data_IF_069374764802
#
_entry.id   IF_069374764802
#
_cell.length_a   1.000
_cell.length_b   1.000
_cell.length_c   1.000
_cell.angle_alpha   90.00
_cell.angle_beta   90.00
_cell.angle_gamma   90.00
#
_symmetry.space_group_name_H-M   'P 1'
#
loop_
_entity.id
_entity.type
_entity.pdbx_description
1 polymer ?
#
# COMPACT_ATOMS: atom_id res chain seq x y z
N UNK A 1 43.62 -27.78 -77.88
CA UNK A 1 43.81 -28.71 -79.20
C UNK A 1 43.46 -29.93 -78.64
N UNK A 2 42.64 -30.87 -79.03
CA UNK A 2 42.20 -32.62 -78.83
C UNK A 2 41.99 -32.44 -77.04
N UNK A 3 40.74 -32.91 -76.77
CA UNK A 3 40.14 -34.66 -76.69
C UNK A 3 41.18 -35.14 -75.91
N UNK A 4 40.55 -36.31 -75.64
CA UNK A 4 39.12 -37.29 -74.33
C UNK A 4 40.02 -38.53 -74.24
N UNK A 5 38.99 -38.92 -73.59
CA UNK A 5 39.02 -40.13 -73.20
C UNK A 5 39.65 -41.80 -72.81
N UNK A 6 38.90 -42.16 -71.27
CA UNK A 6 38.43 -43.45 -71.06
C UNK A 6 39.46 -43.96 -70.60
N UNK A 7 39.58 -44.75 -69.17
CA UNK A 7 38.96 -45.66 -68.56
C UNK A 7 39.20 -47.65 -69.02
N UNK A 8 39.57 -47.45 -68.21
CA UNK A 8 39.39 -49.16 -67.75
C UNK A 8 40.65 -49.86 -66.76
N UNK A 9 40.62 -50.14 -65.42
CA UNK A 9 39.97 -51.86 -64.80
C UNK A 9 41.76 -52.22 -64.87
N UNK A 10 41.91 -52.70 -63.06
CA UNK A 10 42.04 -53.63 -62.49
C UNK A 10 42.92 -53.98 -61.00
N UNK A 11 41.97 -54.05 -60.16
CA UNK A 11 42.28 -54.66 -58.86
C UNK A 11 43.64 -55.40 -58.69
N UNK A 12 44.18 -54.86 -57.45
CA UNK A 12 44.73 -56.16 -56.59
C UNK A 12 44.52 -55.77 -55.35
N UNK A 13 44.12 -55.93 -53.95
CA UNK A 13 43.36 -56.08 -53.00
C UNK A 13 44.55 -55.98 -51.76
N UNK A 14 45.20 -55.22 -51.23
CA UNK A 14 45.61 -54.79 -49.97
C UNK A 14 44.92 -55.40 -49.08
N UNK A 15 44.78 -55.93 -48.33
CA UNK A 15 44.39 -56.10 -46.72
C UNK A 15 45.16 -54.93 -45.87
N UNK A 16 44.20 -53.87 -45.40
CA UNK A 16 45.01 -52.91 -44.54
C UNK A 16 43.87 -53.44 -43.30
N UNK A 17 44.20 -53.97 -42.64
CA UNK A 17 43.51 -53.91 -41.16
C UNK A 17 43.56 -52.59 -40.23
N UNK A 18 42.50 -51.93 -40.79
CA UNK A 18 41.60 -50.78 -40.63
C UNK A 18 41.11 -50.80 -39.02
N UNK A 19 41.96 -50.21 -38.13
CA UNK A 19 41.60 -50.60 -36.53
C UNK A 19 40.70 -49.31 -36.54
N UNK A 20 39.30 -49.69 -36.44
CA UNK A 20 37.91 -48.51 -35.89
C UNK A 20 38.00 -48.14 -34.71
N UNK A 21 38.99 -47.18 -34.57
CA UNK A 21 38.59 -46.63 -33.28
C UNK A 21 37.18 -46.37 -33.49
N UNK A 22 36.21 -46.90 -32.92
CA UNK A 22 34.96 -46.30 -32.44
C UNK A 22 35.03 -44.95 -31.37
N UNK A 23 35.17 -43.59 -31.95
CA UNK A 23 35.13 -42.79 -30.89
C UNK A 23 34.17 -42.71 -30.73
N UNK A 24 33.64 -43.81 -29.22
CA UNK A 24 32.88 -43.17 -28.43
C UNK A 24 32.60 -41.73 -28.34
N UNK A 25 31.33 -40.99 -28.67
CA UNK A 25 31.36 -39.87 -27.98
C UNK A 25 31.15 -39.99 -26.43
N UNK A 26 31.70 -39.93 -25.73
CA UNK A 26 31.42 -40.16 -23.91
C UNK A 26 30.20 -39.00 -23.71
N UNK A 27 29.12 -38.72 -23.71
CA UNK A 27 28.48 -38.06 -23.42
C UNK A 27 28.58 -37.09 -22.31
N UNK A 28 28.80 -35.90 -22.14
CA UNK A 28 29.51 -35.45 -20.74
C UNK A 28 28.29 -35.89 -19.56
N UNK A 29 28.43 -36.21 -18.60
CA UNK A 29 27.42 -36.91 -17.44
C UNK A 29 27.53 -35.25 -16.61
N UNK A 30 26.14 -35.10 -16.58
CA UNK A 30 25.61 -33.89 -16.29
C UNK A 30 25.06 -33.97 -14.49
N UNK A 31 24.73 -33.09 -13.86
CA UNK A 31 24.50 -32.48 -12.66
C UNK A 31 23.50 -31.58 -12.95
N UNK A 32 22.31 -31.89 -12.79
CA UNK A 32 20.99 -30.34 -13.57
C UNK A 32 20.69 -30.39 -12.11
N UNK A 33 20.32 -28.92 -11.87
CA UNK A 33 19.65 -27.82 -10.74
C UNK A 33 19.06 -27.31 -11.63
N UNK A 34 17.65 -27.19 -10.94
CA UNK A 34 16.31 -26.32 -11.53
C UNK A 34 16.12 -25.58 -10.60
N UNK A 35 15.62 -24.40 -10.60
CA UNK A 35 15.32 -23.47 -10.08
C UNK A 35 13.33 -23.00 -10.13
N UNK A 36 12.46 -23.10 -9.46
CA UNK A 36 11.26 -22.68 -10.12
C UNK A 36 10.55 -21.99 -9.07
N UNK A 37 10.31 -20.66 -9.36
CA UNK A 37 9.68 -19.30 -8.68
C UNK A 37 8.23 -19.83 -8.50
N UNK A 38 7.30 -19.52 -7.54
CA UNK A 38 5.85 -19.16 -7.22
C UNK A 38 5.87 -18.61 -7.90
N UNK A 39 6.56 -17.25 -8.05
CA UNK A 39 5.85 -15.97 -8.84
C UNK A 39 7.19 -15.50 -9.58
N UNK A 40 7.13 -15.13 -11.12
CA UNK A 40 8.44 -14.84 -11.50
C UNK A 40 8.19 -13.67 -11.41
N UNK A 41 7.56 -12.35 -10.86
CA UNK A 41 7.34 -11.23 -11.13
C UNK A 41 7.25 -10.65 -9.84
N UNK A 42 8.24 -9.64 -9.13
CA UNK A 42 7.74 -8.86 -7.75
C UNK A 42 7.90 -7.05 -8.08
N UNK A 43 6.99 -6.75 -7.24
CA UNK A 43 7.03 -5.61 -6.47
C UNK A 43 7.97 -5.49 -5.38
N UNK A 44 8.44 -4.52 -4.66
CA UNK A 44 9.28 -4.43 -3.53
C UNK A 44 8.64 -5.05 -2.60
N UNK A 45 8.53 -5.51 -1.28
CA UNK A 45 7.87 -6.01 -0.54
C UNK A 45 6.99 -7.43 -0.56
N UNK A 46 7.21 -7.49 -1.94
CA UNK A 46 6.86 -8.89 -2.16
C UNK A 46 7.99 -10.19 -2.34
N UNK A 47 7.28 -11.17 -1.93
CA UNK A 47 7.91 -12.55 -2.06
C UNK A 47 7.78 -13.93 -3.27
N UNK A 48 8.60 -14.29 -3.33
CA UNK A 48 8.33 -15.39 -4.47
C UNK A 48 9.49 -16.09 -3.62
N UNK A 49 8.36 -17.94 -3.27
CA UNK A 49 9.50 -19.25 -3.11
C UNK A 49 9.86 -19.51 -3.99
N UNK A 50 11.31 -19.83 -3.90
CA UNK A 50 12.27 -20.56 -5.11
C UNK A 50 12.42 -21.81 -4.56
N UNK A 51 11.98 -23.16 -5.61
CA UNK A 51 12.13 -23.77 -5.55
C UNK A 51 13.30 -24.95 -6.15
N UNK A 52 14.26 -25.44 -5.96
CA UNK A 52 15.51 -25.85 -6.46
C UNK A 52 15.65 -27.57 -6.04
N UNK A 53 15.39 -28.16 -7.63
CA UNK A 53 15.32 -29.47 -7.50
C UNK A 53 16.82 -29.97 -8.14
N UNK A 54 17.23 -31.33 -8.23
CA UNK A 54 18.18 -32.14 -8.90
C UNK A 54 17.78 -33.09 -9.45
N UNK A 55 18.50 -33.22 -10.74
CA UNK A 55 18.71 -34.65 -11.17
C UNK A 55 19.98 -34.92 -11.88
N UNK A 56 20.49 -36.02 -11.98
CA UNK A 56 21.96 -36.25 -12.46
C UNK A 56 21.35 -37.22 -13.70
N UNK A 57 22.15 -36.95 -14.85
CA UNK A 57 22.11 -38.30 -16.13
C UNK A 57 21.91 -39.32 -15.38
N UNK A 58 20.48 -39.57 -16.35
CA UNK A 58 20.10 -41.17 -16.11
C UNK A 58 19.59 -41.13 -14.33
N UNK A 59 18.77 -40.10 -13.81
CA UNK A 59 18.96 -40.28 -12.63
C UNK A 59 20.39 -41.26 -11.69
N UNK A 60 20.91 -41.54 -12.16
CA UNK A 60 22.37 -41.93 -11.16
C UNK A 60 22.40 -41.25 -9.70
N UNK A 61 22.61 -42.25 -9.01
CA UNK A 61 23.32 -42.04 -7.56
C UNK A 61 24.48 -41.64 -7.60
N UNK A 62 25.25 -40.29 -7.31
CA UNK A 62 26.09 -40.06 -7.47
C UNK A 62 27.25 -39.75 -5.64
N UNK A 63 28.25 -39.19 -5.95
CA UNK A 63 29.35 -39.38 -4.74
C UNK A 63 28.67 -37.99 -3.70
N UNK A 64 27.64 -37.10 -4.23
CA UNK A 64 26.87 -36.05 -4.09
C UNK A 64 27.32 -35.13 -4.66
N UNK A 65 27.09 -33.76 -4.37
CA UNK A 65 26.90 -32.25 -4.84
C UNK A 65 27.10 -31.05 -3.68
N UNK A 66 28.09 -30.09 -4.12
CA UNK A 66 28.31 -28.57 -3.72
C UNK A 66 27.88 -27.75 -4.58
N UNK A 67 26.16 -27.19 -4.00
CA UNK A 67 25.42 -26.18 -4.71
C UNK A 67 25.85 -24.91 -3.61
N UNK A 68 26.21 -23.63 -5.14
CA UNK A 68 25.98 -22.27 -5.00
C UNK A 68 24.66 -21.91 -5.16
N UNK A 69 23.81 -21.15 -4.31
CA UNK A 69 22.77 -20.21 -5.13
C UNK A 69 23.09 -19.10 -4.94
N UNK A 70 23.44 -18.37 -5.87
CA UNK A 70 24.28 -16.31 -5.88
C UNK A 70 23.08 -15.68 -5.94
N UNK A 71 22.43 -14.71 -5.25
CA UNK A 71 21.79 -13.77 -5.34
C UNK A 71 22.30 -12.19 -4.68
N UNK A 72 21.60 -11.24 -5.62
CA UNK A 72 21.95 -9.66 -5.17
C UNK A 72 21.26 -9.58 -3.88
N UNK A 73 21.93 -9.59 -2.84
CA UNK A 73 21.53 -8.78 -1.56
C UNK A 73 21.23 -7.19 -1.39
N UNK A 74 21.56 -6.31 -2.26
CA UNK A 74 21.29 -4.86 -2.32
C UNK A 74 19.79 -4.99 -3.16
N UNK A 75 18.97 -6.43 -3.53
CA UNK A 75 17.60 -6.15 -4.38
C UNK A 75 16.66 -7.40 -3.41
N UNK A 76 17.51 -7.81 -2.72
CA UNK A 76 16.75 -9.60 -2.39
C UNK A 76 17.16 -9.57 -1.18
N UNK A 77 15.90 -9.88 -0.52
CA UNK A 77 16.31 -10.96 1.09
C UNK A 77 15.91 -12.47 0.94
N UNK A 78 16.46 -13.05 1.45
CA UNK A 78 16.39 -14.49 1.78
C UNK A 78 16.22 -15.19 3.15
N UNK A 79 14.89 -15.59 3.11
CA UNK A 79 14.45 -16.38 4.44
C UNK A 79 14.93 -17.44 4.61
N UNK A 80 14.78 -18.06 5.67
CA UNK A 80 14.74 -19.34 6.01
C UNK A 80 13.93 -20.62 5.33
N UNK A 81 14.85 -21.42 5.20
CA UNK A 81 14.73 -22.58 4.12
C UNK A 81 13.62 -23.67 4.45
N UNK A 82 12.79 -24.04 3.60
CA UNK A 82 12.11 -24.93 4.04
C UNK A 82 12.14 -26.03 3.02
N UNK A 83 11.60 -27.92 3.32
CA UNK A 83 11.98 -28.73 2.07
C UNK A 83 13.43 -29.46 2.00
N UNK A 84 14.02 -28.60 2.67
CA UNK A 84 15.52 -29.50 2.67
C UNK A 84 15.87 -30.95 2.53
N UNK A 85 16.03 -31.65 1.59
CA UNK A 85 16.62 -32.73 1.25
C UNK A 85 17.33 -32.94 2.37
N UNK A 86 17.44 -34.14 3.59
CA UNK A 86 18.22 -34.37 4.50
C UNK A 86 19.14 -35.20 4.59
N UNK A 87 18.85 -36.73 3.43
CA UNK A 87 20.07 -37.45 3.32
C UNK A 87 21.13 -36.95 2.51
N UNK A 88 22.24 -36.98 3.52
CA UNK A 88 23.82 -36.97 3.11
C UNK A 88 23.95 -35.35 3.43
N UNK A 89 22.98 -33.98 3.60
CA UNK A 89 23.51 -33.22 3.59
C UNK A 89 24.46 -32.56 5.31
N UNK A 90 25.02 -31.77 4.39
CA UNK A 90 25.93 -31.08 5.51
C UNK A 90 25.75 -29.85 5.54
N UNK A 91 25.91 -28.79 6.56
CA UNK A 91 25.44 -27.65 7.05
C UNK A 91 25.28 -26.73 6.01
N UNK A 92 24.33 -26.28 5.81
CA UNK A 92 23.87 -24.75 4.90
C UNK A 92 23.98 -23.54 5.60
N UNK A 93 25.01 -22.69 4.68
CA UNK A 93 25.56 -21.30 5.37
C UNK A 93 25.22 -19.99 3.82
N UNK A 94 24.90 -18.92 4.41
CA UNK A 94 25.00 -17.70 3.13
C UNK A 94 26.40 -17.08 3.66
N UNK A 95 27.14 -17.45 2.63
CA UNK A 95 28.57 -16.57 2.04
C UNK A 95 28.57 -15.01 1.03
N UNK A 96 29.63 -14.63 1.35
CA UNK A 96 29.83 -13.47 0.92
C UNK A 96 30.24 -13.41 -0.91
N UNK A 97 30.07 -13.53 -1.82
CA UNK A 97 30.33 -13.22 -2.83
C UNK A 97 31.77 -12.98 -3.05
N UNK A 98 32.48 -12.47 -2.31
CA UNK A 98 33.95 -11.56 -3.13
C UNK A 98 34.83 -11.95 -4.02
N UNK A 99 34.56 -13.91 -4.08
CA UNK A 99 35.86 -14.09 -5.11
C UNK A 99 34.93 -14.58 -6.66
N UNK A 100 33.55 -13.77 -6.84
CA UNK A 100 32.54 -14.06 -8.17
C UNK A 100 32.87 -14.93 -8.44
N UNK A 101 32.31 -16.19 -7.87
CA UNK A 101 32.38 -17.42 -8.35
C UNK A 101 31.31 -17.68 -9.73
N UNK A 102 30.18 -16.91 -9.84
CA UNK A 102 29.39 -16.81 -11.01
C UNK A 102 29.72 -15.58 -11.86
N UNK A 103 30.55 -15.30 -11.78
CA UNK A 103 31.18 -14.42 -12.62
C UNK A 103 29.97 -12.97 -13.11
N UNK A 104 29.15 -12.79 -12.24
CA UNK A 104 28.60 -11.69 -11.72
C UNK A 104 28.75 -11.10 -10.72
N UNK A 105 29.66 -9.80 -10.51
CA UNK A 105 29.08 -8.98 -9.42
C UNK A 105 28.23 -8.02 -8.49
N UNK A 106 27.08 -8.50 -9.04
CA UNK A 106 25.58 -8.58 -8.66
C UNK A 106 25.57 -9.26 -7.73
N UNK A 107 25.44 -10.34 -7.88
CA UNK A 107 25.02 -11.50 -6.95
C UNK A 107 26.48 -11.51 -6.19
N UNK A 108 26.33 -10.60 -5.56
CA UNK A 108 27.01 -10.43 -3.84
C UNK A 108 27.00 -11.92 -2.63
N UNK A 109 26.14 -12.14 -2.69
CA UNK A 109 25.90 -13.62 -1.85
C UNK A 109 25.80 -14.95 -2.32
N UNK A 110 26.30 -15.80 -1.99
CA UNK A 110 25.84 -17.24 -2.52
C UNK A 110 25.36 -18.21 -0.81
N UNK A 111 24.74 -18.62 -0.72
CA UNK A 111 23.65 -19.82 -0.19
C UNK A 111 24.39 -21.35 -0.54
N UNK A 112 25.64 -21.60 -0.07
CA UNK A 112 26.17 -22.56 -0.31
C UNK A 112 25.44 -23.95 0.70
N UNK A 113 24.65 -25.00 0.10
CA UNK A 113 24.48 -26.08 0.70
C UNK A 113 24.97 -27.10 -0.48
N UNK A 114 25.23 -28.44 0.46
CA UNK A 114 25.83 -29.76 0.18
C UNK A 114 25.79 -31.04 0.67
N UNK A 115 26.32 -31.37 -0.40
CA UNK A 115 25.27 -33.10 -0.26
C UNK A 115 26.75 -34.21 -0.41
N UNK A 116 26.91 -34.91 0.91
CA UNK A 116 28.20 -36.02 0.83
C UNK A 116 28.17 -37.53 0.81
N UNK A 117 27.62 -38.12 -0.01
CA UNK A 117 27.27 -39.84 0.48
C UNK A 117 28.73 -40.13 0.84
N UNK A 118 28.20 -40.33 2.48
CA UNK A 118 28.98 -41.36 3.22
C UNK A 118 28.53 -42.80 3.55
N UNK A 119 27.17 -43.33 3.28
CA UNK A 119 26.64 -44.30 3.00
C UNK A 119 27.59 -45.51 1.95
N UNK A 120 28.21 -44.94 1.07
CA UNK A 120 28.12 -45.75 -0.56
C UNK A 120 27.25 -46.28 -1.21
N UNK A 121 25.87 -46.35 -0.58
CA UNK A 121 24.66 -46.25 -1.64
C UNK A 121 24.37 -45.36 -2.84
N UNK A 122 25.63 -44.22 -3.06
CA UNK A 122 25.39 -43.03 -4.03
C UNK A 122 24.24 -42.00 -3.34
N UNK A 123 23.74 -40.34 -3.96
CA UNK A 123 23.25 -39.71 -3.20
C UNK A 123 22.51 -39.23 -4.80
N UNK A 124 21.19 -38.74 -4.75
CA UNK A 124 20.14 -39.26 -3.83
C UNK A 124 20.04 -40.47 -3.92
N UNK A 125 19.90 -41.36 -2.33
CA UNK A 125 19.35 -42.65 -2.27
C UNK A 125 18.04 -42.95 -2.05
N UNK A 126 17.66 -42.35 -1.04
CA UNK A 126 16.17 -42.19 -1.01
C UNK A 126 15.23 -41.41 -1.35
N UNK A 127 15.65 -40.29 -2.08
CA UNK A 127 14.81 -39.68 -3.44
C UNK A 127 14.99 -40.15 -4.47
N UNK A 128 13.64 -40.27 -5.35
CA UNK A 128 13.47 -40.24 -6.50
C UNK A 128 13.92 -38.84 -6.94
N UNK A 129 14.20 -38.73 -8.23
CA UNK A 129 14.93 -37.69 -9.24
C UNK A 129 13.37 -37.39 -9.90
N UNK A 130 13.23 -36.40 -10.39
CA UNK A 130 14.19 -34.43 -9.77
C UNK A 130 14.04 -34.85 -8.39
N UNK A 131 15.00 -34.62 -7.42
CA UNK A 131 14.59 -34.43 -6.14
C UNK A 131 14.96 -32.90 -5.67
N UNK A 132 13.69 -32.66 -4.91
CA UNK A 132 13.75 -31.16 -4.40
C UNK A 132 14.83 -31.32 -3.37
N UNK A 133 16.12 -30.31 -3.63
CA UNK A 133 17.15 -30.01 -2.32
C UNK A 133 16.50 -29.24 -1.50
N UNK A 134 15.30 -28.22 -1.67
CA UNK A 134 15.31 -26.91 -0.83
C UNK A 134 14.31 -25.83 -1.18
N UNK A 135 13.43 -25.61 -0.30
CA UNK A 135 13.05 -24.30 -1.24
C UNK A 135 13.22 -23.12 0.10
N UNK A 136 13.45 -21.64 -0.80
CA UNK A 136 13.44 -20.51 0.34
C UNK A 136 12.41 -19.32 -0.29
N UNK A 137 12.37 -18.56 0.46
CA UNK A 137 11.22 -17.33 0.13
C UNK A 137 12.47 -16.50 -0.26
N UNK A 138 12.85 -15.33 -1.13
CA UNK A 138 12.85 -14.63 -1.89
C UNK A 138 11.93 -13.22 -1.58
N UNK A 139 12.11 -12.25 -0.59
CA UNK A 139 11.47 -11.11 -0.72
C UNK A 139 12.09 -9.78 -1.76
N UNK A 140 11.80 -9.35 -2.61
CA UNK A 140 12.30 -8.14 -3.30
C UNK A 140 12.11 -6.84 -2.39
N UNK A 141 13.01 -5.70 -2.30
CA UNK A 141 13.18 -4.78 -1.16
C UNK A 141 13.52 -3.61 -1.81
N UNK A 142 13.45 -2.77 -1.32
CA UNK A 142 12.69 -1.46 -1.84
C UNK A 142 13.89 -1.07 -3.42
N UNK A 143 13.21 -0.34 -3.87
CA UNK A 143 14.47 -0.17 -5.33
C UNK A 143 14.86 -1.33 -6.45
N UNK A 144 13.94 -2.39 -6.31
CA UNK A 144 13.72 -3.81 -6.88
C UNK A 144 13.42 -3.53 -8.38
N UNK A 145 14.31 -3.71 -9.37
CA UNK A 145 14.20 -3.71 -10.75
C UNK A 145 14.63 -5.28 -11.59
N UNK A 146 14.27 -5.85 -10.77
CA UNK A 146 14.62 -7.35 -11.52
C UNK A 146 15.67 -7.94 -10.73
N UNK A 147 16.08 -9.35 -10.75
CA UNK A 147 17.36 -9.76 -10.68
C UNK A 147 17.11 -11.38 -11.16
N UNK A 148 18.39 -11.74 -10.81
CA UNK A 148 19.04 -12.85 -11.65
C UNK A 148 19.30 -13.91 -10.53
N UNK A 149 19.08 -15.32 -10.40
CA UNK A 149 19.52 -15.79 -9.90
C UNK A 149 20.27 -16.70 -10.48
N UNK A 150 21.80 -17.79 -9.69
CA UNK A 150 22.32 -17.91 -10.80
C UNK A 150 22.92 -19.38 -9.64
N UNK A 151 23.05 -20.35 -10.29
CA UNK A 151 23.70 -21.30 -9.83
C UNK A 151 24.98 -21.89 -10.33
N UNK A 152 25.95 -22.40 -9.22
CA UNK A 152 27.47 -22.82 -9.52
C UNK A 152 27.93 -23.90 -8.33
N UNK A 153 28.67 -24.88 -9.11
CA UNK A 153 29.07 -25.88 -8.16
C UNK A 153 29.95 -25.20 -7.28
N UNK A 154 30.60 -25.64 -6.39
CA UNK A 154 30.96 -25.69 -5.17
C UNK A 154 32.67 -27.05 -5.07
N UNK A 155 31.54 -28.20 -5.92
CA UNK A 155 31.94 -29.62 -6.16
C UNK A 155 30.59 -30.39 -6.94
N UNK A 156 31.18 -30.90 -7.81
CA UNK A 156 30.52 -31.92 -8.41
C UNK A 156 31.45 -33.48 -8.19
N UNK A 157 30.53 -34.44 -8.46
CA UNK A 157 30.73 -36.02 -8.88
C UNK A 157 31.52 -36.07 -9.66
N UNK A 158 32.91 -36.95 -9.61
CA UNK A 158 33.77 -37.00 -10.41
C UNK A 158 33.45 -37.79 -11.93
N UNK A 159 33.40 -36.75 -12.73
CA UNK A 159 32.98 -37.54 -14.16
C UNK A 159 31.46 -36.46 -14.32
N UNK A 160 31.46 -35.79 -13.98
CA UNK A 160 30.09 -34.76 -13.64
C UNK A 160 30.61 -33.17 -13.80
N UNK A 161 29.77 -32.41 -14.71
CA UNK A 161 29.86 -31.11 -14.92
C UNK A 161 28.34 -30.73 -14.59
N UNK A 162 28.53 -29.55 -13.75
CA UNK A 162 27.36 -28.89 -13.47
C UNK A 162 26.52 -28.25 -14.86
N UNK A 163 25.04 -28.53 -14.58
CA UNK A 163 24.43 -27.85 -15.88
C UNK A 163 23.35 -27.25 -15.05
N UNK A 164 22.97 -25.78 -14.88
CA UNK A 164 21.40 -24.80 -14.23
C UNK A 164 21.57 -24.13 -15.30
N UNK A 165 20.25 -23.26 -15.58
CA UNK A 165 19.69 -22.45 -15.80
C UNK A 165 19.32 -20.76 -14.73
N UNK A 166 20.11 -20.24 -15.34
CA UNK A 166 19.94 -18.74 -14.41
C UNK A 166 18.28 -18.44 -14.12
N UNK A 167 17.81 -18.00 -13.40
CA UNK A 167 16.62 -18.09 -12.88
C UNK A 167 16.03 -16.26 -12.72
N UNK A 168 15.35 -15.57 -13.68
CA UNK A 168 15.11 -14.38 -13.98
C UNK A 168 14.00 -14.26 -12.59
N UNK A 169 14.38 -12.98 -11.96
CA UNK A 169 12.87 -12.67 -11.38
C UNK A 169 12.79 -10.92 -11.67
N UNK A 170 11.62 -10.42 -12.87
CA UNK A 170 11.39 -9.90 -13.02
C UNK A 170 10.91 -8.68 -12.13
N UNK A 171 10.90 -7.23 -12.44
CA UNK A 171 9.72 -5.95 -11.68
C UNK A 171 8.42 -6.43 -12.51
N UNK A 172 7.37 -6.75 -12.09
CA UNK A 172 6.20 -6.72 -12.69
C UNK A 172 5.99 -5.18 -13.79
N UNK A 173 5.99 -5.86 -14.76
CA UNK A 173 5.52 -4.78 -16.20
C UNK A 173 4.51 -4.08 -16.17
N UNK A 174 4.31 -2.53 -16.00
CA UNK A 174 3.63 -1.18 -15.95
C UNK A 174 3.88 -0.53 -14.95
N UNK A 175 4.85 -0.74 -13.54
CA UNK A 175 4.92 0.53 -12.10
C UNK A 175 6.85 0.54 -12.86
N UNK A 176 6.51 1.73 -13.60
CA UNK A 176 7.64 2.80 -14.07
C UNK A 176 7.50 3.20 -12.65
N UNK A 177 8.31 3.41 -11.94
CA UNK A 177 8.50 4.12 -10.17
C UNK A 177 8.40 5.31 -10.68
N UNK A 178 7.88 6.10 -11.35
CA UNK A 178 7.59 7.70 -11.42
C UNK A 178 6.44 8.15 -10.54
N UNK A 179 7.53 10.03 -10.21
CA UNK A 179 6.70 10.64 -9.07
C UNK A 179 5.35 10.82 -10.10
N UNK A 180 4.24 10.61 -9.64
CA UNK A 180 3.04 10.86 -9.75
C UNK A 180 2.67 12.13 -9.65
N UNK A 181 2.67 13.07 -8.36
CA UNK A 181 2.63 14.16 -8.36
C UNK A 181 4.07 14.74 -7.47
N UNK A 182 4.44 15.82 -7.10
CA UNK A 182 5.49 16.57 -6.31
C UNK A 182 4.58 18.16 -5.71
N UNK A 183 4.34 17.74 -4.55
CA UNK A 183 3.96 18.66 -4.23
C UNK A 183 4.14 19.72 -3.06
N UNK A 184 4.93 21.30 -3.60
CA UNK A 184 5.93 21.84 -2.99
C UNK A 184 4.97 23.09 -1.87
N UNK A 185 5.04 22.93 -1.04
CA UNK A 185 4.55 23.82 0.18
C UNK A 185 6.04 24.54 1.02
N UNK A 186 5.31 25.77 1.72
CA UNK A 186 6.52 26.31 2.44
C UNK A 186 5.89 27.08 4.22
N UNK A 187 6.58 27.42 4.61
CA UNK A 187 6.10 27.98 6.15
C UNK A 187 6.72 29.66 6.04
N UNK A 188 5.83 30.38 6.37
CA UNK A 188 6.56 31.80 6.54
C UNK A 188 7.21 32.31 7.36
N UNK A 189 8.20 32.44 7.42
CA UNK A 189 8.48 33.12 8.86
C UNK A 189 7.99 33.99 9.57
N UNK A 190 7.15 34.12 9.79
CA UNK A 190 6.38 35.42 10.81
C UNK A 190 6.40 36.58 10.57
N UNK A 191 6.40 36.85 9.66
CA UNK A 191 5.94 38.87 9.76
C UNK A 191 4.25 39.16 9.53
N UNK A 192 3.49 39.58 10.60
CA UNK A 192 1.70 39.58 10.55
C UNK A 192 2.52 40.93 9.54
N UNK A 193 1.62 40.77 8.57
CA UNK A 193 0.40 41.81 7.92
C UNK A 193 -0.33 41.05 6.93
N UNK A 194 -1.60 41.45 7.52
CA UNK A 194 -2.85 40.52 6.44
C UNK A 194 -2.93 41.07 4.82
N UNK A 195 -3.31 40.38 4.27
CA UNK A 195 -3.14 40.24 2.31
C UNK A 195 -4.18 39.13 2.64
N UNK A 196 -5.37 38.88 2.16
CA UNK A 196 -6.61 39.45 1.52
C UNK A 196 -6.21 37.52 -0.33
N UNK A 197 -5.74 36.81 0.58
CA UNK A 197 -6.25 35.48 -0.22
C UNK A 197 -7.68 34.85 0.22
N UNK A 198 -8.89 34.16 0.05
CA UNK A 198 -9.92 34.27 0.67
C UNK A 198 -9.71 32.60 1.20
N UNK A 199 -9.35 32.92 2.46
CA UNK A 199 -9.27 31.56 3.46
C UNK A 199 -10.66 31.39 3.82
N UNK A 200 -11.03 30.14 3.42
CA UNK A 200 -12.56 29.83 4.01
C UNK A 200 -12.26 30.00 5.41
N UNK A 201 -13.58 30.54 5.79
CA UNK A 201 -13.49 30.84 7.36
C UNK A 201 -13.51 29.56 7.62
N UNK A 202 -12.98 29.44 9.08
CA UNK A 202 -13.42 28.33 9.87
C UNK A 202 -14.65 27.60 9.75
N UNK A 203 -14.79 26.30 10.41
CA UNK A 203 -16.39 26.26 10.69
C UNK A 203 -16.88 26.70 12.09
N UNK A 204 -18.26 27.28 12.40
CA UNK A 204 -18.49 27.75 13.09
C UNK A 204 -18.52 26.05 14.28
N UNK A 205 -18.00 26.24 15.09
CA UNK A 205 -18.05 25.45 16.63
C UNK A 205 -19.35 25.47 17.34
N UNK A 206 -20.18 24.67 17.47
CA UNK A 206 -21.64 24.85 18.21
C UNK A 206 -21.12 24.35 19.51
N UNK A 207 -21.27 25.19 20.92
CA UNK A 207 -21.53 25.06 22.40
C UNK A 207 -21.65 23.33 22.20
N UNK A 208 -20.79 22.59 23.41
CA UNK A 208 -21.37 21.47 24.10
C UNK A 208 -22.40 21.53 24.93
N UNK A 209 -23.58 20.71 24.95
CA UNK A 209 -25.05 20.12 25.58
C UNK A 209 -24.77 19.18 26.20
N UNK A 210 -25.39 19.93 27.33
CA UNK A 210 -25.81 18.74 28.43
C UNK A 210 -26.92 17.60 28.05
N UNK A 211 -27.05 17.05 28.23
CA UNK A 211 -28.17 16.16 27.85
C UNK A 211 -28.60 15.27 29.10
N UNK A 212 -29.62 14.57 29.36
CA UNK A 212 -30.55 14.54 30.89
C UNK A 212 -29.99 13.18 31.09
N UNK A 213 -29.42 12.53 30.84
CA UNK A 213 -29.05 10.73 30.66
C UNK A 213 -30.09 9.95 30.03
N UNK A 214 -29.78 8.70 30.06
CA UNK A 214 -31.03 7.18 30.50
C UNK A 214 -32.02 8.01 31.10
N UNK A 215 -31.73 8.84 32.27
CA UNK A 215 -33.06 8.63 33.79
C UNK A 215 -33.64 9.47 33.20
N UNK A 216 -33.24 10.92 32.41
CA UNK A 216 -34.22 12.04 31.67
C UNK A 216 -34.90 13.13 32.89
N UNK A 217 -33.76 13.12 33.99
CA UNK A 217 -33.33 14.01 35.10
C UNK A 217 -32.31 14.71 34.96
N UNK A 218 -32.10 16.14 34.75
CA UNK A 218 -31.02 16.77 34.58
C UNK A 218 -30.84 16.91 36.36
N UNK A 219 -29.22 17.30 36.01
CA UNK A 219 -28.03 17.26 37.01
C UNK A 219 -28.15 16.25 38.68
N UNK A 220 -28.00 14.60 37.31
CA UNK A 220 -28.09 13.66 37.85
C UNK A 220 -26.51 13.19 37.40
N UNK A 221 -26.45 11.70 37.94
CA UNK A 221 -24.85 11.29 38.07
C UNK A 221 -24.84 10.87 36.07
N UNK A 222 -26.06 10.38 35.63
CA UNK A 222 -25.70 9.89 34.14
C UNK A 222 -25.79 10.96 33.64
N UNK A 223 -26.23 12.42 33.83
CA UNK A 223 -25.87 13.32 32.87
C UNK A 223 -24.70 13.35 31.56
N UNK A 224 -24.88 13.82 30.22
CA UNK A 224 -23.82 14.00 29.59
C UNK A 224 -23.68 14.79 28.90
N UNK A 225 -22.68 15.29 28.66
CA UNK A 225 -22.20 16.36 27.58
C UNK A 225 -21.85 15.66 26.47
N UNK A 226 -22.58 16.39 25.19
CA UNK A 226 -22.99 16.34 23.97
C UNK A 226 -22.10 17.26 23.13
N UNK A 227 -20.51 16.77 22.81
CA UNK A 227 -19.66 17.47 22.11
C UNK A 227 -19.90 18.16 21.07
N UNK A 228 -19.46 19.34 20.92
CA UNK A 228 -20.32 20.66 20.03
C UNK A 228 -19.59 20.19 18.57
N UNK A 229 -17.76 19.58 18.34
CA UNK A 229 -17.16 19.19 17.46
C UNK A 229 -15.89 18.16 18.03
N UNK A 230 -15.63 17.47 16.54
CA UNK A 230 -14.27 16.20 16.63
C UNK A 230 -13.36 17.20 15.28
N UNK A 231 -12.05 17.24 16.00
CA UNK A 231 -11.11 17.90 15.30
C UNK A 231 -10.26 16.79 14.95
N UNK A 232 -10.05 16.45 13.59
CA UNK A 232 -8.81 16.01 12.77
C UNK A 232 -8.10 16.41 12.05
N UNK A 233 -6.98 16.17 12.38
CA UNK A 233 -6.12 17.27 10.99
C UNK A 233 -6.41 18.58 11.33
N UNK A 234 -6.73 19.44 9.78
CA UNK A 234 -7.60 20.13 9.32
C UNK A 234 -8.64 20.52 9.28
N UNK A 235 -9.67 19.29 9.24
CA UNK A 235 -10.87 18.73 9.50
C UNK A 235 -11.23 19.13 11.11
N UNK A 236 -12.51 20.00 11.04
CA UNK A 236 -13.07 20.21 12.00
C UNK A 236 -14.52 19.82 11.81
N UNK A 237 -15.13 18.07 12.18
CA UNK A 237 -16.58 17.58 12.59
C UNK A 237 -17.49 18.22 13.76
N UNK A 238 -18.64 19.20 12.79
CA UNK A 238 -19.69 19.41 14.11
C UNK A 238 -20.84 18.52 13.95
N UNK A 239 -21.53 18.60 15.80
CA UNK A 239 -22.83 17.54 15.59
C UNK A 239 -23.81 18.14 15.15
N UNK A 240 -24.93 17.67 15.07
CA UNK A 240 -26.18 18.13 14.29
C UNK A 240 -26.56 19.66 15.23
N UNK A 241 -27.33 19.97 14.51
CA UNK A 241 -27.82 21.39 15.71
C UNK A 241 -29.44 21.02 16.18
N UNK A 242 -29.13 21.51 17.77
CA UNK A 242 -30.11 21.52 18.47
C UNK A 242 -31.02 22.45 17.66
N UNK A 243 -32.54 22.00 18.02
CA UNK A 243 -33.60 23.19 17.78
C UNK A 243 -33.59 24.50 17.84
N UNK A 244 -33.13 24.86 19.29
CA UNK A 244 -32.92 26.54 19.30
C UNK A 244 -31.58 27.09 18.15
N UNK A 245 -30.73 26.23 18.03
CA UNK A 245 -29.68 26.58 16.90
C UNK A 245 -30.41 26.60 15.60
N UNK A 246 -31.11 25.71 14.91
CA UNK A 246 -31.84 25.98 13.27
C UNK A 246 -33.13 25.86 14.04
N UNK A 247 -33.88 26.88 14.12
CA UNK A 247 -34.94 26.84 14.37
C UNK A 247 -35.97 26.25 12.41
N UNK A 248 -36.93 25.34 12.78
CA UNK A 248 -37.42 24.40 12.14
C UNK A 248 -38.37 25.34 11.04
N UNK A 249 -38.79 26.83 10.90
CA UNK A 249 -39.80 27.41 9.98
C UNK A 249 -38.87 27.67 8.96
N UNK A 250 -37.23 27.73 8.98
CA UNK A 250 -36.33 28.04 8.39
C UNK A 250 -35.51 26.82 7.54
N UNK A 251 -35.26 25.63 8.57
CA UNK A 251 -34.41 24.79 8.09
C UNK A 251 -35.00 23.42 7.67
N UNK A 252 -36.15 23.11 8.47
CA UNK A 252 -37.34 22.21 7.95
C UNK A 252 -38.67 22.60 7.41
N UNK A 253 -39.40 23.42 6.89
CA UNK A 253 -40.80 23.87 7.04
C UNK A 253 -41.59 22.68 6.80
N UNK A 254 -42.42 22.90 7.53
CA UNK A 254 -43.69 22.18 7.17
C UNK A 254 -44.53 21.98 5.80
N UNK A 255 -44.63 23.11 5.31
CA UNK A 255 -44.99 23.25 3.70
C UNK A 255 -44.55 23.12 2.61
N UNK A 256 -44.31 21.53 2.48
CA UNK A 256 -44.02 21.18 1.14
C UNK A 256 -42.87 20.25 0.36
N UNK A 257 -41.74 19.99 1.27
CA UNK A 257 -40.75 19.43 1.29
C UNK A 257 -40.61 18.16 2.32
N UNK A 258 -41.68 17.80 2.46
CA UNK A 258 -41.86 16.01 3.48
C UNK A 258 -41.04 16.34 5.10
N UNK A 259 -40.66 17.44 5.17
CA UNK A 259 -40.66 18.24 6.43
C UNK A 259 -42.60 18.10 7.04
N UNK A 260 -41.87 17.49 8.31
CA UNK A 260 -43.24 17.54 9.54
C UNK A 260 -43.52 17.93 10.62
N UNK A 261 -44.17 17.88 11.28
CA UNK A 261 -44.22 17.85 13.33
C UNK A 261 -43.42 17.07 13.35
N UNK A 262 -44.14 15.61 13.06
CA UNK A 262 -43.66 14.27 13.21
C UNK A 262 -42.03 14.05 12.86
N UNK A 263 -41.15 14.62 12.02
CA UNK A 263 -39.74 14.01 11.64
C UNK A 263 -39.28 15.42 11.46
N UNK A 264 -39.39 16.37 11.78
CA UNK A 264 -38.28 17.38 11.90
C UNK A 264 -37.39 17.54 13.13
N UNK A 265 -37.95 16.47 14.16
CA UNK A 265 -36.57 16.43 14.96
C UNK A 265 -36.83 14.75 15.28
N UNK A 266 -35.15 14.64 16.23
CA UNK A 266 -35.25 13.60 16.23
C UNK A 266 -34.67 13.84 18.14
N UNK A 267 -34.66 12.40 18.92
CA UNK A 267 -34.06 12.51 19.93
C UNK A 267 -33.18 11.21 20.32
N UNK A 268 -32.10 10.99 21.33
CA UNK A 268 -31.66 9.82 21.74
C UNK A 268 -31.86 9.98 23.50
N UNK A 269 -33.12 9.22 23.38
CA UNK A 269 -33.18 8.75 24.63
C UNK A 269 -32.68 7.93 25.28
N UNK A 270 -32.40 6.89 24.57
CA UNK A 270 -31.04 6.07 25.02
C UNK A 270 -29.62 6.70 25.87
N UNK A 271 -29.16 7.32 24.96
CA UNK A 271 -27.87 7.86 25.10
C UNK A 271 -27.91 9.26 25.52
N UNK A 272 -28.54 10.44 25.69
CA UNK A 272 -28.29 11.45 26.29
C UNK A 272 -30.24 11.87 26.67
N UNK A 273 -30.65 11.27 26.56
CA UNK A 273 -32.50 11.48 27.24
C UNK A 273 -33.14 12.55 26.26
N UNK A 274 -33.95 12.77 26.97
CA UNK A 274 -35.49 13.52 26.53
C UNK A 274 -34.88 15.23 25.97
N UNK A 275 -34.30 15.43 26.79
CA UNK A 275 -34.29 17.03 26.67
C UNK A 275 -33.38 17.79 25.68
N UNK A 276 -32.75 16.89 25.02
CA UNK A 276 -32.04 17.70 23.52
C UNK A 276 -32.82 16.49 22.63
N UNK A 277 -33.28 17.61 21.47
CA UNK A 277 -33.86 17.72 19.93
C UNK A 277 -33.09 18.12 19.16
N UNK A 278 -32.46 17.11 18.22
CA UNK A 278 -31.91 17.38 17.28
C UNK A 278 -32.73 17.48 15.75
N UNK A 279 -32.27 19.35 15.16
CA UNK A 279 -32.88 19.19 13.78
C UNK A 279 -33.07 18.30 12.74
N UNK A 280 -33.69 17.95 12.52
CA UNK A 280 -33.12 17.42 10.81
C UNK A 280 -33.36 18.21 9.93
N UNK A 281 -32.90 17.87 8.84
CA UNK A 281 -33.20 18.75 7.65
C UNK A 281 -33.56 17.93 6.12
N UNK A 282 -33.93 18.73 5.41
CA UNK A 282 -34.07 17.76 4.15
C UNK A 282 -32.51 18.22 3.31
N UNK A 283 -32.27 17.36 2.03
CA UNK A 283 -30.93 17.74 1.74
C UNK A 283 -30.17 18.91 1.39
N UNK A 284 -30.99 19.87 0.96
CA UNK A 284 -30.76 21.30 0.79
C UNK A 284 -30.90 21.60 1.61
N UNK A 285 -31.88 22.03 2.44
CA UNK A 285 -31.46 22.55 4.09
C UNK A 285 -30.49 22.50 4.47
N UNK A 286 -29.65 21.35 4.73
CA UNK A 286 -28.28 20.45 5.10
C UNK A 286 -26.83 20.99 4.56
N UNK A 287 -26.90 20.89 3.06
CA UNK A 287 -25.97 21.87 2.60
C UNK A 287 -25.86 23.35 2.54
N UNK A 288 -27.35 23.82 2.69
CA UNK A 288 -27.42 25.01 3.34
C UNK A 288 -27.35 25.73 4.61
N UNK A 289 -27.46 24.87 5.69
CA UNK A 289 -26.74 24.96 6.88
C UNK A 289 -25.49 24.73 6.88
N UNK A 290 -25.05 24.06 6.63
CA UNK A 290 -23.96 23.51 6.76
C UNK A 290 -22.96 24.51 6.08
N UNK A 291 -23.19 25.15 5.14
CA UNK A 291 -22.51 26.73 4.66
C UNK A 291 -22.88 27.74 5.35
N UNK A 292 -24.22 27.97 5.95
CA UNK A 292 -24.38 28.98 6.80
C UNK A 292 -22.79 28.60 8.35
N UNK A 293 -22.50 27.65 8.55
CA UNK A 293 -21.63 27.58 9.85
C UNK A 293 -20.39 27.30 8.68
N UNK A 294 -19.71 27.92 7.97
CA UNK A 294 -18.52 28.14 7.10
C UNK A 294 -18.24 26.32 6.76
N UNK A 295 -18.82 25.38 6.44
CA UNK A 295 -18.75 24.27 6.14
C UNK A 295 -19.33 23.58 5.31
N UNK A 296 -19.81 22.76 5.11
CA UNK A 296 -20.18 21.41 4.00
C UNK A 296 -20.50 20.46 4.74
N UNK A 297 -21.42 19.67 4.00
CA UNK A 297 -21.79 18.29 4.63
C UNK A 297 -20.41 17.37 4.43
N UNK A 298 -19.86 16.36 4.93
CA UNK A 298 -18.82 15.43 4.97
C UNK A 298 -19.04 14.75 3.72
N UNK A 299 -18.03 13.96 2.98
CA UNK A 299 -17.73 13.13 2.23
C UNK A 299 -18.12 11.95 2.60
N UNK A 300 -18.65 10.87 2.39
CA UNK A 300 -18.49 9.31 2.34
C UNK A 300 -16.50 8.84 2.80
N UNK A 301 -15.61 9.33 2.09
CA UNK A 301 -14.40 9.22 2.27
C UNK A 301 -14.37 9.52 3.70
N UNK A 302 -14.17 11.11 3.92
CA UNK A 302 -14.12 11.65 5.34
C UNK A 302 -14.67 11.21 6.37
N UNK A 303 -16.01 10.50 6.33
CA UNK A 303 -16.83 10.06 7.41
C UNK A 303 -16.27 8.27 7.43
N UNK A 304 -15.67 7.99 6.04
CA UNK A 304 -15.03 6.38 6.39
C UNK A 304 -13.82 6.90 7.30
N UNK A 305 -12.95 7.16 6.83
CA UNK A 305 -11.62 7.54 7.44
C UNK A 305 -11.42 8.46 8.75
N UNK A 306 -12.48 8.93 9.22
CA UNK A 306 -12.48 9.86 10.67
C UNK A 306 -13.75 9.63 11.60
N UNK A 307 -14.85 9.37 11.06
CA UNK A 307 -15.88 8.96 11.71
C UNK A 307 -15.74 7.82 12.12
N UNK A 308 -16.24 6.63 11.09
CA UNK A 308 -16.58 4.96 11.11
C UNK A 308 -15.10 4.64 12.13
N UNK A 309 -14.11 4.70 12.25
CA UNK A 309 -13.19 4.10 13.17
C UNK A 309 -13.77 4.47 14.57
N UNK A 310 -14.56 5.63 15.01
CA UNK A 310 -14.76 5.89 16.75
C UNK A 310 -16.41 4.99 16.72
N UNK A 311 -17.06 4.93 15.74
CA UNK A 311 -18.15 4.31 16.19
C UNK A 311 -18.32 3.08 16.44
N UNK A 312 -18.93 2.12 17.49
CA UNK A 312 -19.39 1.47 18.23
C UNK A 312 -19.24 1.51 19.71
N UNK A 313 -19.73 0.11 20.52
CA UNK A 313 -20.44 0.16 21.62
C UNK A 313 -18.63 0.12 22.48
N UNK A 314 -18.61 1.42 23.60
CA UNK A 314 -17.53 2.19 24.28
C UNK A 314 -16.66 2.84 23.21
N UNK A 315 -16.89 2.97 22.29
CA UNK A 315 -15.79 3.95 21.42
C UNK A 315 -16.20 5.76 21.49
N UNK A 316 -15.11 6.37 21.00
CA UNK A 316 -15.59 7.92 21.14
C UNK A 316 -16.12 8.20 20.84
N UNK A 317 -16.88 8.08 19.68
CA UNK A 317 -18.82 8.39 19.10
C UNK A 317 -19.99 8.60 20.30
N UNK A 318 -19.80 7.34 21.22
CA UNK A 318 -20.65 7.06 22.21
C UNK A 318 -20.07 7.39 23.04
N UNK A 319 -18.76 7.77 23.72
CA UNK A 319 -18.06 7.86 24.89
C UNK A 319 -17.90 9.60 25.04
N UNK A 320 -17.04 10.18 23.91
CA UNK A 320 -16.46 11.27 24.38
C UNK A 320 -17.15 12.11 23.32
N UNK A 321 -18.03 12.44 22.49
CA UNK A 321 -18.65 13.20 21.56
C UNK A 321 -20.42 13.00 21.90
N UNK A 322 -20.41 11.50 22.15
CA UNK A 322 -21.99 11.43 22.43
C UNK A 322 -23.53 11.73 21.42
N UNK A 323 -22.83 12.39 20.25
CA UNK A 323 -23.70 12.26 18.84
C UNK A 323 -24.88 11.67 18.54
N UNK A 324 -26.04 12.06 18.63
CA UNK A 324 -27.29 11.16 18.00
C UNK A 324 -27.33 9.59 17.21
N UNK A 325 -27.57 8.77 17.60
CA UNK A 325 -27.52 7.80 16.51
C UNK A 325 -28.72 6.69 16.31
N UNK A 326 -29.78 7.40 17.00
CA UNK A 326 -31.15 6.67 17.28
C UNK A 326 -32.37 6.87 16.53
N UNK A 327 -32.68 5.71 15.56
CA UNK A 327 -33.70 6.13 14.47
C UNK A 327 -33.59 6.58 13.28
N UNK A 328 -32.02 7.67 13.44
CA UNK A 328 -32.33 8.53 11.74
C UNK A 328 -30.68 8.12 11.50
N UNK A 329 -30.30 8.89 10.61
CA UNK A 329 -29.16 8.53 9.98
C UNK A 329 -29.03 10.30 9.52
N UNK A 330 -27.35 10.14 8.83
CA UNK A 330 -26.86 11.48 9.00
C UNK A 330 -26.61 11.80 7.29
N UNK A 331 -26.68 12.85 7.05
CA UNK A 331 -26.31 12.74 5.58
C UNK A 331 -25.07 12.94 5.06
N UNK A 332 -24.97 12.72 3.77
CA UNK A 332 -23.43 13.43 3.37
C UNK A 332 -23.11 13.86 2.08
N UNK A 333 -22.40 14.00 1.33
CA UNK A 333 -22.38 14.93 0.22
C UNK A 333 -22.72 14.38 -1.21
N UNK A 334 -22.41 12.73 -0.97
CA UNK A 334 -22.04 11.91 -2.16
C UNK A 334 -23.39 11.31 -2.58
N UNK A 335 -23.51 11.98 -4.19
CA UNK A 335 -24.98 12.01 -4.33
C UNK A 335 -24.65 10.41 -5.72
N UNK A 336 -25.65 9.81 -5.63
CA UNK A 336 -25.47 8.62 -6.86
C UNK A 336 -25.39 9.22 -8.30
N UNK A 337 -25.06 8.45 -8.84
CA UNK A 337 -24.65 8.82 -10.69
C UNK A 337 -26.35 9.84 -11.38
N UNK A 338 -27.17 9.15 -10.53
CA UNK A 338 -28.67 9.99 -11.37
C UNK A 338 -28.61 11.13 -10.52
N UNK A 339 -28.13 11.83 -9.01
CA UNK A 339 -28.29 12.66 -8.70
C UNK A 339 -29.62 13.09 -7.75
N UNK A 340 -30.83 12.01 -7.75
CA UNK A 340 -31.58 11.84 -7.73
C UNK A 340 -31.62 11.39 -5.54
N UNK A 341 -30.64 10.68 -5.16
CA UNK A 341 -30.43 10.41 -3.68
C UNK A 341 -28.88 10.78 -3.70
N UNK A 342 -28.96 10.71 -2.50
CA UNK A 342 -27.05 11.08 -1.57
C UNK A 342 -26.94 9.72 -0.66
N UNK A 343 -25.96 9.28 -0.83
CA UNK A 343 -25.27 8.18 0.00
C UNK A 343 -25.41 8.81 1.79
N UNK A 344 -25.59 7.75 2.44
CA UNK A 344 -26.31 8.40 4.01
C UNK A 344 -25.14 7.46 5.19
N UNK A 345 -24.94 8.38 6.16
CA UNK A 345 -23.97 7.60 7.30
C UNK A 345 -25.19 7.14 8.09
N UNK A 346 -25.01 5.68 8.19
CA UNK A 346 -25.73 4.64 9.39
C UNK A 346 -24.79 4.49 10.70
N UNK A 347 -25.27 4.95 11.73
CA UNK A 347 -24.24 4.66 13.02
C UNK A 347 -24.83 3.13 13.34
N UNK A 348 -26.21 2.92 13.78
CA UNK A 348 -26.88 2.16 14.19
C UNK A 348 -28.35 1.72 13.60
N UNK A 349 -28.92 0.72 13.77
CA UNK A 349 -30.32 -0.14 13.05
C UNK A 349 -31.34 0.97 13.77
N UNK A 350 -32.28 0.53 13.31
CA UNK A 350 -33.58 1.84 13.95
C UNK A 350 -33.98 0.89 14.53
N UNK A 351 -34.22 -0.26 14.25
CA UNK A 351 -35.07 -1.22 14.63
C UNK A 351 -34.95 -1.67 16.12
N UNK A 352 -33.13 -2.45 16.19
CA UNK A 352 -32.92 -3.04 17.22
C UNK A 352 -31.82 -2.43 17.89
N UNK A 353 -31.28 -1.27 17.21
CA UNK A 353 -29.82 -0.43 18.21
C UNK A 353 -28.36 -1.01 17.58
N UNK A 354 -28.73 -2.46 17.17
CA UNK A 354 -27.53 -2.69 16.71
C UNK A 354 -26.49 -1.65 16.59
N UNK A 355 -25.47 -1.52 16.52
CA UNK A 355 -24.37 -0.94 15.47
C UNK A 355 -23.82 -1.31 13.89
N UNK A 356 -24.29 -0.60 12.71
CA UNK A 356 -24.41 -0.45 11.83
C UNK A 356 -22.81 -0.30 10.96
N UNK A 357 -22.52 1.14 11.68
CA UNK A 357 -21.24 1.86 11.02
C UNK A 357 -21.30 1.45 9.46
N UNK A 358 -22.47 2.13 8.74
CA UNK A 358 -22.26 1.77 7.47
C UNK A 358 -22.46 3.19 6.34
N UNK A 359 -21.60 3.57 5.19
CA UNK A 359 -22.16 4.44 4.71
C UNK A 359 -22.67 3.91 2.98
N UNK A 360 -23.23 3.44 2.72
CA UNK A 360 -23.60 2.15 1.41
C UNK A 360 -25.04 2.30 1.06
N UNK A 361 -25.71 2.90 1.95
CA UNK A 361 -27.25 3.40 1.92
C UNK A 361 -27.57 4.40 1.46
N UNK A 362 -28.43 4.34 0.56
CA UNK A 362 -29.05 5.64 -0.35
C UNK A 362 -30.07 6.18 0.69
N UNK A 363 -30.49 7.47 0.10
CA UNK A 363 -31.90 8.25 0.74
C UNK A 363 -32.29 9.03 -0.65
N UNK A 364 -33.81 9.41 -1.02
CA UNK A 364 -34.29 10.45 -2.19
C UNK A 364 -33.84 12.03 -1.13
N UNK A 365 -32.99 12.85 -2.20
CA UNK A 365 -32.66 14.33 -1.53
C UNK A 365 -34.21 14.97 -0.93
N UNK A 366 -35.06 14.86 -0.97
CA UNK A 366 -36.34 15.55 -1.16
C UNK A 366 -37.63 14.78 -0.15
N UNK A 367 -38.30 14.81 0.44
CA UNK A 367 -39.58 14.20 1.59
C UNK A 367 -38.46 13.62 2.68
N UNK A 368 -37.39 13.31 2.81
CA UNK A 368 -36.41 12.59 3.96
C UNK A 368 -35.39 13.60 4.60
N UNK A 369 -36.21 14.66 5.83
CA UNK A 369 -35.02 14.84 6.90
C UNK A 369 -34.48 14.10 7.51
N UNK A 370 -33.23 14.14 7.65
CA UNK A 370 -32.38 13.49 8.11
C UNK A 370 -31.14 14.65 9.17
N UNK A 371 -30.19 13.68 10.15
CA UNK A 371 -29.29 14.44 10.86
C UNK A 371 -28.75 14.86 10.16
N UNK A 372 -27.77 15.97 10.33
CA UNK A 372 -27.26 16.94 9.26
C UNK A 372 -25.61 17.16 10.64
N UNK A 373 -24.50 16.77 10.25
CA UNK A 373 -22.81 16.96 10.78
C UNK A 373 -22.62 17.76 9.25
N UNK A 374 -21.70 18.62 10.13
CA UNK A 374 -20.86 19.56 8.48
C UNK A 374 -19.33 19.63 9.32
N UNK A 375 -18.69 19.49 7.98
CA UNK A 375 -17.58 19.47 8.08
C UNK A 375 -16.51 20.44 7.10
N UNK A 376 -15.72 21.68 8.32
CA UNK A 376 -14.89 22.54 7.33
C UNK A 376 -13.60 22.81 8.03
N UNK A 377 -13.24 23.66 7.86
CA UNK A 377 -11.73 23.92 8.14
C UNK A 377 -11.48 23.84 9.45
N UNK A 378 -10.55 23.39 10.09
CA UNK A 378 -10.60 24.00 11.95
C UNK A 378 -10.24 25.27 11.91
N UNK A 379 -10.68 25.90 12.89
CA UNK A 379 -10.16 26.95 13.58
C UNK A 379 -8.91 27.21 14.07
N UNK A 380 -8.24 28.40 13.75
CA UNK A 380 -6.45 28.36 14.70
C UNK A 380 -7.22 29.06 15.75
N UNK A 381 -7.41 28.27 16.44
CA UNK A 381 -7.43 28.83 18.08
C UNK A 381 -5.86 28.66 18.16
N UNK A 382 -5.93 29.79 18.81
CA UNK A 382 -4.33 30.46 19.35
C UNK A 382 -4.43 29.45 20.47
N UNK A 383 -3.19 28.37 20.39
CA UNK A 383 -3.24 27.77 21.71
C UNK A 383 -2.63 26.58 21.13
N UNK A 384 -1.97 26.23 19.82
CA UNK A 384 -0.58 25.56 19.64
C UNK A 384 0.11 25.72 18.38
N UNK A 385 1.49 26.24 18.33
CA UNK A 385 1.95 26.50 17.16
C UNK A 385 2.19 25.67 16.17
N UNK A 386 1.73 25.33 14.99
CA UNK A 386 2.13 24.49 14.03
C UNK A 386 1.99 25.69 12.85
N UNK A 387 2.70 25.37 12.45
CA UNK A 387 2.99 26.35 11.39
C UNK A 387 2.61 26.27 9.96
N UNK A 388 1.96 27.43 9.19
CA UNK A 388 0.95 27.70 8.19
C UNK A 388 1.78 27.30 6.45
N UNK A 389 1.04 25.46 6.15
CA UNK A 389 2.36 25.43 5.01
C UNK A 389 1.25 25.94 3.98
N UNK A 390 1.92 26.84 2.75
CA UNK A 390 1.61 27.54 1.64
C UNK A 390 1.55 26.52 0.78
N UNK A 391 1.15 26.27 -0.62
CA UNK A 391 1.28 25.31 -1.53
C UNK A 391 2.01 26.16 -2.14
N UNK A 392 3.37 25.81 -2.95
CA UNK A 392 4.45 26.55 -4.00
C UNK A 392 4.47 26.02 -4.86
N UNK A 393 3.87 26.88 -6.07
CA UNK A 393 3.93 26.51 -7.19
C UNK A 393 4.99 26.11 -8.55
N UNK A 394 5.10 25.11 -8.63
CA UNK A 394 6.48 24.85 -9.33
C UNK A 394 6.31 25.11 -10.98
N UNK A 395 7.62 25.23 -11.18
CA UNK A 395 7.78 25.98 -12.93
C UNK A 395 9.18 25.47 -13.37
N UNK A 396 8.74 23.92 -14.62
CA UNK A 396 7.68 23.94 -14.92
C UNK A 396 6.63 23.23 -14.34
N UNK A 397 5.44 22.90 -14.54
CA UNK A 397 4.33 22.34 -14.20
C UNK A 397 4.67 21.08 -14.17
N UNK A 398 4.19 19.82 -12.60
CA UNK A 398 4.72 19.24 -12.87
C UNK A 398 4.75 17.53 -14.00
N UNK A 399 5.74 17.38 -14.36
CA UNK A 399 5.25 16.08 -15.51
C UNK A 399 7.07 14.95 -14.99
N UNK A 400 6.14 14.14 -14.81
CA UNK A 400 6.85 12.74 -14.47
C UNK A 400 8.34 12.33 -15.10
N UNK A 401 8.29 13.46 -16.12
CA UNK A 401 9.72 13.18 -17.37
C UNK A 401 10.90 14.51 -16.58
N UNK A 402 9.99 15.12 -16.17
CA UNK A 402 11.50 16.43 -15.66
C UNK A 402 11.84 16.29 -14.05
N UNK A 403 13.43 16.55 -14.45
CA UNK A 403 13.97 16.24 -13.03
C UNK A 403 14.69 17.47 -12.47
N UNK A 404 13.78 18.86 -12.68
CA UNK A 404 14.12 19.78 -12.19
C UNK A 404 13.33 20.91 -12.35
N UNK A 405 13.11 21.48 -11.38
CA UNK A 405 12.01 22.09 -10.90
C UNK A 405 12.29 23.69 -10.09
N UNK A 406 11.97 24.71 -10.65
CA UNK A 406 12.40 26.04 -10.18
C UNK A 406 10.73 26.64 -9.25
N UNK A 407 10.85 27.22 -8.12
CA UNK A 407 9.92 27.88 -7.66
C UNK A 407 10.17 29.12 -7.21
N UNK A 408 9.03 30.29 -6.78
CA UNK A 408 9.65 31.36 -6.32
C UNK A 408 8.51 31.73 -5.42
N UNK A 409 8.67 31.91 -4.31
CA UNK A 409 7.91 32.61 -3.25
C UNK A 409 8.09 34.09 -2.88
N UNK A 410 7.00 34.78 -2.56
CA UNK A 410 7.01 36.20 -2.18
C UNK A 410 7.40 36.91 -1.15
N UNK A 411 7.42 35.69 -0.15
CA UNK A 411 8.05 35.84 1.49
C UNK A 411 9.00 34.83 1.56
N UNK A 412 9.90 35.65 2.87
CA UNK A 412 10.58 34.87 3.27
C UNK A 412 10.32 33.52 4.35
N UNK A 413 10.51 32.33 3.29
CA UNK A 413 10.42 31.55 3.52
C UNK A 413 10.94 30.95 5.29
N UNK A 414 10.42 29.86 6.49
CA UNK A 414 11.56 29.26 6.96
C UNK A 414 11.76 28.07 6.56
N UNK A 415 11.21 27.54 5.92
CA UNK A 415 11.16 25.67 5.73
C UNK A 415 10.72 25.63 4.59
N UNK A 416 10.71 24.64 3.63
CA UNK A 416 10.09 24.46 2.32
C UNK A 416 9.92 22.89 2.75
N UNK A 417 8.76 22.25 3.02
CA UNK A 417 8.41 20.96 2.37
C UNK A 417 7.76 20.49 1.02
N UNK A 418 8.54 19.69 0.35
CA UNK A 418 8.60 18.68 -0.75
C UNK A 418 8.30 17.52 -0.56
N UNK A 419 7.19 17.18 -0.87
CA UNK A 419 6.25 15.97 -1.22
C UNK A 419 6.20 15.12 -2.34
N UNK A 420 7.05 14.13 -2.35
CA UNK A 420 7.22 13.36 -3.87
C UNK A 420 6.33 12.24 -3.67
N UNK A 421 5.28 12.37 -4.30
CA UNK A 421 4.20 11.03 -4.14
C UNK A 421 4.40 9.97 -5.73
N UNK A 422 4.54 8.69 -5.15
CA UNK A 422 5.14 7.32 -6.08
C UNK A 422 4.31 6.72 -6.58
N UNK A 423 4.55 6.36 -7.55
CA UNK A 423 3.15 5.37 -8.75
C UNK A 423 3.11 4.37 -7.85
N UNK A 424 3.96 3.83 -7.10
CA UNK A 424 4.40 2.37 -6.50
C UNK A 424 4.65 2.62 -5.62
N UNK A 425 3.89 1.58 -4.16
CA UNK A 425 4.05 2.23 -2.60
C UNK A 425 5.36 1.61 -2.57
N UNK A 426 6.00 0.83 -3.10
CA UNK A 426 7.36 -0.14 -2.97
C UNK A 426 8.56 1.22 -3.70
N UNK A 427 8.56 1.81 -4.42
CA UNK A 427 9.49 2.58 -4.56
C UNK A 427 10.21 3.58 -3.74
N UNK A 428 11.23 3.99 -4.48
CA UNK A 428 12.41 5.16 -3.31
C UNK A 428 12.86 6.28 -3.83
N UNK A 429 13.18 7.28 -3.62
CA UNK A 429 13.32 8.69 -4.54
C UNK A 429 15.24 8.63 -4.18
N UNK A 430 16.07 7.92 -5.23
CA UNK A 430 17.57 7.65 -4.82
C UNK A 430 18.17 8.78 -4.65
N UNK A 431 18.00 10.34 -5.43
CA UNK A 431 18.40 11.65 -5.17
C UNK A 431 17.35 12.74 -4.90
N UNK A 432 17.40 13.27 -4.06
CA UNK A 432 16.48 14.04 -3.30
C UNK A 432 17.41 15.34 -3.12
N UNK A 433 17.71 16.50 -3.65
CA UNK A 433 18.34 17.71 -3.57
C UNK A 433 17.42 19.04 -3.54
N UNK A 434 17.37 19.70 -2.95
CA UNK A 434 17.30 21.17 -3.19
C UNK A 434 18.39 22.70 -2.68
N UNK A 435 18.33 23.37 -3.39
CA UNK A 435 19.34 24.28 -3.51
C UNK A 435 20.84 23.63 -3.06
N UNK A 436 21.15 22.69 -3.95
CA UNK A 436 22.29 21.29 -3.80
C UNK A 436 22.62 20.90 -2.55
N UNK A 437 21.59 21.07 -1.71
CA UNK A 437 21.33 20.02 -0.40
C UNK A 437 20.06 18.84 -0.41
N UNK A 438 20.86 17.98 0.22
CA UNK A 438 20.36 16.94 0.26
C UNK A 438 18.73 17.01 1.01
N UNK A 439 17.72 16.63 1.05
CA UNK A 439 16.69 16.69 1.31
C UNK A 439 16.32 15.00 2.33
N UNK A 440 16.04 14.81 3.27
CA UNK A 440 15.93 13.67 4.20
C UNK A 440 14.67 13.27 4.74
N UNK A 441 13.64 14.50 4.63
CA UNK A 441 12.30 14.41 5.09
C UNK A 441 11.32 15.80 4.44
N UNK A 442 11.55 15.13 3.40
CA UNK A 442 10.63 16.19 2.36
C UNK A 442 10.66 17.45 3.56
N UNK A 443 11.37 18.02 3.20
CA UNK A 443 11.79 18.99 3.95
C UNK A 443 13.63 19.85 4.19
N UNK A 444 13.23 21.01 3.78
CA UNK A 444 14.96 21.56 3.82
C UNK A 444 14.45 23.11 3.94
N UNK A 445 15.32 23.75 5.02
CA UNK A 445 15.32 25.22 5.13
C UNK A 445 15.96 26.11 4.17
N UNK A 446 15.61 27.16 4.04
CA UNK A 446 15.77 28.55 2.88
C UNK A 446 16.82 29.51 4.22
N UNK A 447 17.67 28.72 4.47
CA UNK A 447 18.25 30.53 5.17
C UNK A 447 18.64 31.88 4.76
#
# INVERSE_FOLDING_TARGET
MFESIKSGLRSVSFIVLASLLATSYASAQVQTVTGTLSVAELSAGQESILTVAYQATNDAKVTGLGLRLHYDSSVLTMGDYTDRLRESAQPFQIKDDTSDFDGDAKTDKYFLTSWADTSGDGWPYDAAQPATLYAVPLTAISGFSGSTLKFTASSTAAGYSLEAADVAISKIPGTVSSLSDLTATYTIASQSTASSARSAAAINIPVDKIGNGPDKTINTADDVTVKGSYVVGDLTFVRPPVNLEAPAATWCPGNGGGCTEQNRTANDPTRMGTNLGFRRMQFAEAEAWCTAENGRLPTRAEITTHMMPLVGNGKAFETDLVWPQKSSKYWTSDKTSAGDKAYVFTTRNSTNDNVVNSVTNTIALVEKPLWVMCVGASAETGGDSSPTTTAMTLTPAFSSDVLSYTASVANSAASVSMVPVLTDSFASVSEYTANETAVSDNTFSIA
#
